data_IF_225751697796
#
_entry.id   IF_225751697796
#
_cell.length_a   1.000
_cell.length_b   1.000
_cell.length_c   1.000
_cell.angle_alpha   90.00
_cell.angle_beta   90.00
_cell.angle_gamma   90.00
#
_symmetry.space_group_name_H-M   'P 1'
#
loop_
_entity.id
_entity.type
_entity.pdbx_description
1 polymer ?
#
# COMPACT_ATOMS: atom_id res chain seq x y z
N UNK A 1 11.34 -11.29 -21.87
CA UNK A 1 11.63 -10.45 -20.63
C UNK A 1 12.51 -10.86 -19.83
N UNK A 2 13.91 -10.33 -19.99
CA UNK A 2 14.64 -10.80 -19.21
C UNK A 2 15.11 -9.55 -17.74
N UNK A 3 14.86 -8.39 -17.79
CA UNK A 3 14.49 -7.93 -16.68
C UNK A 3 14.15 -8.43 -15.52
N UNK A 4 13.06 -9.19 -15.37
CA UNK A 4 12.15 -10.01 -14.42
C UNK A 4 12.82 -10.74 -13.47
N UNK A 5 14.23 -11.41 -14.35
CA UNK A 5 14.73 -12.62 -13.68
C UNK A 5 15.45 -12.34 -12.10
N UNK A 6 15.48 -13.11 -11.38
CA UNK A 6 16.07 -12.71 -10.17
C UNK A 6 14.69 -12.07 -8.89
N UNK A 7 14.07 -11.53 -9.96
CA UNK A 7 13.05 -10.55 -8.93
C UNK A 7 12.23 -10.58 -8.37
N UNK A 8 11.76 -12.28 -8.34
CA UNK A 8 10.73 -13.14 -7.39
C UNK A 8 9.14 -12.21 -7.79
N UNK A 9 8.54 -12.18 -8.74
CA UNK A 9 6.82 -12.01 -8.71
C UNK A 9 6.19 -12.11 -7.98
N UNK A 10 5.65 -11.61 -7.60
CA UNK A 10 4.55 -12.49 -6.37
C UNK A 10 3.19 -13.46 -7.53
N UNK A 11 2.95 -14.24 -7.10
CA UNK A 11 1.80 -15.31 -8.16
C UNK A 11 0.91 -14.60 -8.34
N UNK A 12 -0.23 -14.06 -7.78
CA UNK A 12 -0.87 -13.57 -8.57
C UNK A 12 -0.78 -12.29 -9.27
N UNK A 13 0.38 -11.53 -9.73
CA UNK A 13 0.68 -10.69 -10.49
C UNK A 13 1.48 -11.12 -11.21
N UNK A 14 2.15 -12.50 -11.84
CA UNK A 14 2.33 -13.06 -12.92
C UNK A 14 0.87 -13.48 -13.29
N UNK A 15 0.27 -14.15 -12.75
CA UNK A 15 -0.82 -14.81 -13.62
C UNK A 15 -1.80 -13.74 -13.92
N UNK A 16 -2.36 -12.89 -12.80
CA UNK A 16 -2.89 -11.40 -13.43
C UNK A 16 -2.65 -10.98 -14.91
N UNK A 17 -1.35 -10.91 -15.07
CA UNK A 17 -0.28 -10.26 -16.23
C UNK A 17 -0.46 -11.13 -17.61
N UNK A 18 -0.15 -12.20 -17.20
CA UNK A 18 -0.19 -13.63 -18.06
C UNK A 18 -1.74 -13.26 -18.96
N UNK A 19 -3.36 -12.98 -18.48
CA UNK A 19 -4.22 -12.86 -18.75
C UNK A 19 -4.48 -11.58 -19.73
N UNK A 20 -3.74 -10.68 -19.43
CA UNK A 20 -3.79 -9.38 -19.95
C UNK A 20 -4.13 -9.54 -21.82
N UNK A 21 -4.91 -8.90 -22.30
CA UNK A 21 -4.87 -8.78 -24.13
C UNK A 21 -4.88 -6.91 -24.18
N UNK A 22 -4.26 -6.44 -24.48
CA UNK A 22 -4.08 -5.13 -24.52
C UNK A 22 -4.18 -5.04 -25.81
N UNK A 23 -5.50 -4.00 -25.72
CA UNK A 23 -5.81 -3.29 -27.12
C UNK A 23 -7.24 -4.04 -27.83
N UNK A 24 -7.89 -4.95 -26.53
CA UNK A 24 -9.22 -5.64 -26.98
C UNK A 24 -10.05 -4.69 -25.98
N UNK A 25 -11.21 -4.75 -25.91
CA UNK A 25 -12.23 -3.80 -25.26
C UNK A 25 -12.55 -4.63 -23.97
N UNK A 26 -12.68 -4.27 -22.45
CA UNK A 26 -12.50 -5.39 -21.44
C UNK A 26 -11.07 -5.98 -21.58
N UNK A 27 -10.24 -6.01 -22.15
CA UNK A 27 -8.70 -7.31 -22.05
C UNK A 27 -7.86 -6.70 -21.22
N UNK A 28 -8.12 -5.72 -20.56
CA UNK A 28 -7.61 -5.46 -19.38
C UNK A 28 -7.72 -6.23 -17.81
N UNK A 29 -8.94 -6.52 -18.05
CA UNK A 29 -9.94 -7.44 -16.88
C UNK A 29 -9.47 -8.88 -16.75
N UNK A 30 -9.26 -9.24 -15.77
CA UNK A 30 -9.13 -10.74 -15.33
C UNK A 30 -10.23 -11.37 -14.51
N UNK A 31 -10.60 -12.81 -14.51
CA UNK A 31 -11.06 -13.17 -13.75
C UNK A 31 -11.66 -12.88 -11.97
N UNK A 32 -12.29 -12.89 -11.29
CA UNK A 32 -12.46 -12.46 -9.58
C UNK A 32 -11.87 -13.71 -9.37
N UNK A 33 -10.80 -13.55 -8.65
CA UNK A 33 -10.07 -14.90 -7.66
C UNK A 33 -10.51 -14.40 -6.15
N UNK A 34 -10.81 -15.22 -5.44
CA UNK A 34 -10.72 -15.10 -3.87
C UNK A 34 -9.59 -15.05 -3.05
N UNK A 35 -8.16 -15.95 -4.13
CA UNK A 35 -7.26 -15.84 -4.08
C UNK A 35 -6.09 -14.86 -4.24
N UNK A 36 -6.64 -13.88 -4.93
CA UNK A 36 -6.20 -12.65 -5.59
C UNK A 36 -6.06 -11.23 -4.48
N UNK A 37 -5.37 -12.18 -3.27
CA UNK A 37 -5.49 -11.09 -2.32
C UNK A 37 -4.31 -10.24 -2.06
N UNK A 38 -2.65 -10.62 -2.81
CA UNK A 38 -1.84 -10.41 -2.60
C UNK A 38 -1.63 -8.65 -2.66
N UNK A 39 -0.43 -7.98 -1.74
CA UNK A 39 -0.41 -6.98 -2.23
C UNK A 39 0.57 -6.48 -3.61
N UNK A 40 0.83 -7.09 -4.44
CA UNK A 40 1.08 -7.00 -5.72
C UNK A 40 0.47 -5.71 -6.23
N UNK A 41 -0.57 -5.38 -6.30
CA UNK A 41 -1.59 -4.08 -6.59
C UNK A 41 -0.68 -2.92 -5.92
N UNK A 42 -1.14 -2.94 -4.54
CA UNK A 42 -0.74 -2.12 -3.59
C UNK A 42 0.58 -1.45 -3.59
N UNK A 43 1.98 -2.72 -4.05
CA UNK A 43 3.06 -2.17 -3.83
C UNK A 43 3.18 -1.31 -5.25
N UNK A 44 2.59 -1.00 -6.03
CA UNK A 44 2.48 -0.60 -7.54
C UNK A 44 1.30 0.76 -7.60
N UNK A 45 0.88 1.07 -6.60
CA UNK A 45 -0.26 1.85 -6.63
C UNK A 45 -0.42 3.12 -6.42
N UNK A 46 1.19 3.55 -5.70
CA UNK A 46 1.40 4.95 -4.85
C UNK A 46 1.23 5.84 -6.01
N UNK A 47 1.96 5.44 -7.37
CA UNK A 47 1.63 6.48 -8.08
C UNK A 47 0.08 6.56 -9.04
N UNK A 48 -1.06 5.72 -8.34
CA UNK A 48 -2.33 5.77 -8.99
C UNK A 48 -2.87 6.98 -8.10
N UNK A 49 -2.70 7.45 -6.77
CA UNK A 49 -2.75 8.75 -6.58
C UNK A 49 -2.39 9.79 -7.88
N UNK A 50 -1.99 9.45 -8.53
CA UNK A 50 -1.61 9.88 -9.80
C UNK A 50 -2.10 9.93 -11.04
N UNK A 51 -2.76 8.57 -11.19
CA UNK A 51 -3.20 7.83 -12.09
C UNK A 51 -3.87 6.04 -12.36
N UNK A 52 -4.71 5.41 -11.90
CA UNK A 52 -5.10 4.45 -12.12
C UNK A 52 -4.52 2.93 -12.69
N UNK A 53 -5.13 1.40 -12.71
CA UNK A 53 -6.42 0.99 -12.02
C UNK A 53 -6.38 -0.62 -11.59
N UNK A 54 -7.23 -1.19 -11.24
CA UNK A 54 -7.81 -2.60 -10.78
C UNK A 54 -6.68 -4.19 -10.80
N UNK A 55 -7.44 -4.45 -9.32
CA UNK A 55 -6.72 -6.12 -9.28
C UNK A 55 -7.73 -7.10 -8.69
N UNK A 56 -8.18 -8.31 -9.00
CA UNK A 56 -9.47 -9.05 -8.87
C UNK A 56 -9.72 -9.28 -7.37
N UNK A 57 -9.56 -8.81 -6.40
CA UNK A 57 -10.32 -9.15 -5.41
C UNK A 57 -10.72 -7.56 -3.79
N UNK A 58 -11.46 -7.58 -3.46
CA UNK A 58 -11.78 -6.20 -2.14
C UNK A 58 -10.29 -6.09 -1.71
N UNK A 59 -9.71 -7.34 -0.99
CA UNK A 59 -8.39 -7.14 -0.13
C UNK A 59 -7.30 -6.65 -0.94
N UNK A 60 -7.50 -6.86 -2.15
CA UNK A 60 -5.99 -6.13 -3.27
C UNK A 60 -6.57 -5.30 -3.53
N UNK A 61 -7.98 -4.91 -4.05
CA UNK A 61 -8.03 -3.56 -4.76
C UNK A 61 -7.80 -2.41 -4.23
N UNK A 62 -8.45 -2.47 -2.61
CA UNK A 62 -8.44 -1.50 -1.33
C UNK A 62 -7.24 -1.29 -1.24
N UNK A 63 -6.28 -2.12 -1.79
CA UNK A 63 -4.65 -1.91 -0.89
C UNK A 63 -4.09 -1.12 -1.89
N UNK A 64 -4.32 -1.04 -3.03
CA UNK A 64 -3.99 0.05 -4.17
C UNK A 64 -4.63 1.21 -3.89
N UNK A 65 -5.87 1.21 -3.68
CA UNK A 65 -6.86 2.65 -3.17
C UNK A 65 -6.11 3.29 -2.33
N UNK A 66 -5.60 2.34 -0.63
CA UNK A 66 -4.71 2.88 0.07
C UNK A 66 -3.66 3.48 0.14
N UNK A 67 -2.79 3.06 -1.18
CA UNK A 67 -1.28 3.37 -1.44
C UNK A 67 -1.45 4.51 -2.47
N UNK A 68 -2.46 4.53 -3.09
CA UNK A 68 -2.86 5.84 -3.62
C UNK A 68 -3.27 6.95 -2.89
N UNK A 69 -4.12 6.85 -2.30
CA UNK A 69 -4.68 7.82 -0.95
C UNK A 69 -3.76 8.13 -0.14
N UNK A 70 -3.05 7.43 0.25
CA UNK A 70 -1.36 8.01 1.44
C UNK A 70 -0.99 8.56 0.92
N UNK A 71 -0.35 8.48 -1.00
CA UNK A 71 0.75 9.14 -1.46
C UNK A 71 -0.14 10.66 -1.74
N UNK A 72 -1.68 10.97 -2.00
CA UNK A 72 -2.25 12.38 -2.39
C UNK A 72 -2.37 12.83 -1.03
N UNK A 73 -3.12 12.29 -0.40
CA UNK A 73 -2.56 12.77 1.66
C UNK A 73 -1.18 12.95 2.01
N UNK A 74 -0.35 12.58 1.37
CA UNK A 74 1.22 13.15 1.92
C UNK A 74 1.37 14.25 1.26
N UNK A 75 1.00 14.30 -0.47
CA UNK A 75 1.29 15.68 -0.96
C UNK A 75 0.37 16.91 -0.49
N UNK A 76 -1.02 16.72 -0.04
CA UNK A 76 -1.47 17.70 0.29
C UNK A 76 -1.35 17.96 1.85
N UNK A 77 -0.36 17.17 2.44
CA UNK A 77 0.35 17.40 4.20
C UNK A 77 -0.85 17.55 4.74
N UNK A 78 -1.68 16.26 4.58
CA UNK A 78 -2.70 15.88 5.73
C UNK A 78 -2.22 15.12 7.00
N UNK A 79 -2.75 15.32 8.08
CA UNK A 79 -2.03 14.70 9.60
C UNK A 79 -2.22 13.21 8.83
N UNK A 80 -1.02 12.62 9.22
CA UNK A 80 -1.12 11.00 9.31
C UNK A 80 -1.94 10.22 10.10
N UNK A 81 -2.58 11.06 11.41
CA UNK A 81 -3.62 10.04 12.19
C UNK A 81 -4.76 10.19 11.64
N UNK A 82 -5.02 10.77 10.41
CA UNK A 82 -6.12 10.90 9.74
C UNK A 82 -6.21 10.20 8.29
N UNK A 83 -5.25 9.07 7.79
CA UNK A 83 -5.18 8.45 7.00
C UNK A 83 -6.22 7.63 6.57
N UNK A 84 -6.30 6.71 7.62
CA UNK A 84 -6.89 5.65 7.54
C UNK A 84 -8.52 5.53 8.72
N UNK A 85 -8.90 6.66 8.59
CA UNK A 85 -10.18 6.88 8.90
C UNK A 85 -10.72 7.78 7.37
N UNK A 86 -9.85 8.09 7.00
CA UNK A 86 -10.02 8.65 4.99
C UNK A 86 -10.60 7.54 4.39
N UNK A 87 -9.29 6.51 4.52
CA UNK A 87 -9.49 5.07 3.68
C UNK A 87 -11.21 4.45 4.08
N UNK A 88 -11.62 4.30 5.58
CA UNK A 88 -12.65 3.72 5.18
C UNK A 88 -13.81 4.52 5.17
N UNK A 89 -14.17 5.75 5.82
CA UNK A 89 -15.25 6.83 5.66
C UNK A 89 -15.19 7.83 4.57
N UNK A 90 -14.16 7.83 3.59
CA UNK A 90 -14.56 8.71 2.65
C UNK A 90 -13.84 7.80 1.21
N UNK A 91 -12.91 7.00 0.98
CA UNK A 91 -12.42 6.29 0.09
C UNK A 91 -13.14 4.67 -0.51
N UNK A 92 -13.06 3.55 0.89
CA UNK A 92 -14.10 2.84 0.67
C UNK A 92 -15.51 2.67 0.20
N UNK A 93 -16.40 3.71 0.75
CA UNK A 93 -17.64 3.90 -0.19
C UNK A 93 -17.54 4.36 -1.27
N UNK A 94 -16.75 4.97 -1.64
CA UNK A 94 -16.29 5.47 -3.26
C UNK A 94 -16.11 4.36 -3.85
N UNK A 95 -15.15 3.75 -3.88
CA UNK A 95 -14.70 2.35 -4.43
C UNK A 95 -15.70 1.67 -4.34
N UNK A 96 -16.76 1.14 -3.66
CA UNK A 96 -17.75 0.41 -3.51
C UNK A 96 -19.08 0.78 -4.12
N UNK A 97 -19.69 1.87 -4.65
CA UNK A 97 -20.07 3.06 -5.47
C UNK A 97 -19.39 2.71 -7.05
N UNK A 98 -18.12 2.41 -7.10
CA UNK A 98 -17.29 2.59 -8.60
C UNK A 98 -17.94 0.75 -8.59
N UNK A 99 -17.41 0.18 -8.16
CA UNK A 99 -17.73 -1.53 -8.78
C UNK A 99 -19.30 -1.57 -8.57
N UNK A 100 -19.92 -1.25 -7.83
CA UNK A 100 -21.41 -1.83 -8.27
C UNK A 100 -21.86 -0.51 -9.64
N UNK A 101 -21.61 0.00 -9.84
CA UNK A 101 -21.26 0.99 -11.48
C UNK A 101 -20.42 0.11 -12.63
N UNK A 102 -19.87 -0.81 -12.41
CA UNK A 102 -19.23 -1.31 -13.21
C UNK A 102 -19.98 -2.76 -13.67
N UNK A 103 -20.46 -3.37 -12.90
CA UNK A 103 -21.70 -4.36 -13.16
C UNK A 103 -20.29 -5.92 -13.16
N UNK A 104 -19.15 -6.02 -13.03
CA UNK A 104 -18.37 -6.60 -13.09
C UNK A 104 -18.00 -7.43 -11.50
N UNK A 105 -18.04 -8.60 -11.09
CA UNK A 105 -18.00 -9.10 -9.91
C UNK A 105 -18.49 -8.81 -8.78
N UNK A 106 -19.75 -7.87 -8.70
CA UNK A 106 -20.43 -7.32 -8.10
C UNK A 106 -20.18 -7.94 -6.52
N UNK A 107 -21.30 -9.51 -6.95
CA UNK A 107 -21.88 -10.25 -5.89
C UNK A 107 -20.95 -10.83 -4.71
N UNK A 108 -19.94 -11.29 -5.45
CA UNK A 108 -18.66 -11.90 -4.85
C UNK A 108 -17.73 -10.89 -4.16
N UNK A 109 -17.44 -9.96 -4.82
CA UNK A 109 -16.33 -8.24 -4.04
C UNK A 109 -17.57 -7.67 -2.87
N UNK A 110 -19.05 -7.63 -3.13
CA UNK A 110 -19.49 -7.18 -2.02
C UNK A 110 -19.29 -8.44 -0.67
N UNK A 111 -19.72 -9.61 -1.27
CA UNK A 111 -19.70 -10.39 -0.45
C UNK A 111 -18.40 -10.62 1.05
N UNK A 112 -17.17 -10.59 0.04
CA UNK A 112 -16.00 -10.27 0.59
C UNK A 112 -14.62 -8.89 0.52
N UNK A 113 -15.75 -7.93 0.56
CA UNK A 113 -15.44 -6.25 1.08
C UNK A 113 -15.43 -6.41 2.76
N UNK A 114 -16.29 -6.90 3.51
CA UNK A 114 -16.12 -6.56 5.22
C UNK A 114 -14.58 -6.79 5.67
N UNK A 115 -14.24 -7.49 5.29
CA UNK A 115 -12.55 -8.40 5.44
C UNK A 115 -11.34 -6.85 5.83
N UNK A 116 -11.71 -6.50 4.58
CA UNK A 116 -10.64 -4.86 4.57
C UNK A 116 -11.09 -3.97 5.34
N UNK A 117 -12.55 -3.73 5.37
CA UNK A 117 -13.17 -2.61 6.25
C UNK A 117 -12.93 -2.92 7.62
N UNK A 118 -12.93 -3.95 8.07
CA UNK A 118 -12.92 -4.82 9.49
C UNK A 118 -11.35 -4.80 10.09
N UNK A 119 -10.39 -5.20 9.26
CA UNK A 119 -9.30 -5.15 9.75
C UNK A 119 -8.66 -3.75 9.68
N UNK A 120 -9.14 -2.77 8.76
CA UNK A 120 -8.50 -1.63 9.04
C UNK A 120 -9.09 -0.29 10.19
N UNK A 121 -10.41 -1.32 10.52
CA UNK A 121 -10.95 -0.42 11.98
C UNK A 121 -10.57 -0.85 12.84
N UNK A 122 -10.41 -2.25 13.14
CA UNK A 122 -9.11 -2.47 14.32
C UNK A 122 -8.45 -2.56 14.32
N UNK A 123 -7.22 -1.95 13.31
CA UNK A 123 -5.97 -1.65 13.18
C UNK A 123 -5.98 -0.13 13.71
N UNK A 124 -7.37 0.95 13.10
CA UNK A 124 -7.19 2.16 13.71
C UNK A 124 -7.34 2.12 15.09
N UNK A 125 -8.66 1.02 15.56
CA UNK A 125 -9.03 1.59 17.21
C UNK A 125 -8.24 0.81 18.07
N UNK A 126 -6.98 -0.34 17.41
CA UNK A 126 -5.35 -0.70 18.12
C UNK A 126 -4.48 0.29 18.64
N UNK A 127 -4.46 0.99 17.70
CA UNK A 127 -3.73 2.59 17.56
C UNK A 127 -4.50 3.59 18.29
N UNK A 128 -5.81 3.48 18.53
CA UNK A 128 -6.39 4.59 19.47
C UNK A 128 -6.34 5.76 18.26
N UNK A 129 -6.80 6.10 17.02
CA UNK A 129 -6.66 7.01 16.00
C UNK A 129 -7.90 6.70 15.13
N UNK A 130 -9.05 5.92 15.08
CA UNK A 130 -10.53 5.70 14.47
C UNK A 130 -10.92 6.53 14.52
N UNK A 131 -11.01 7.75 15.50
CA UNK A 131 -11.20 9.00 15.27
C UNK A 131 -10.34 9.93 14.16
N UNK A 132 -9.11 9.55 14.24
CA UNK A 132 -8.21 10.54 13.17
C UNK A 132 -7.47 11.40 14.06
N UNK A 133 -7.82 11.04 15.45
CA UNK A 133 -7.04 11.67 16.79
C UNK A 133 -5.60 11.20 17.39
N UNK A 134 -4.78 12.15 17.25
CA UNK A 134 -3.76 11.71 17.93
C UNK A 134 -3.31 11.78 19.63
N UNK A 135 -2.34 11.42 19.99
CA UNK A 135 -1.14 10.72 19.27
C UNK A 135 -1.68 9.15 19.24
N UNK A 136 -1.36 8.24 18.42
CA UNK A 136 -0.99 6.77 18.15
C UNK A 136 -0.16 5.83 19.56
N UNK A 137 -1.63 5.47 20.00
CA UNK A 137 -1.01 4.13 20.77
C UNK A 137 -0.32 3.12 20.47
N UNK A 138 1.27 2.90 21.12
CA UNK A 138 2.16 2.02 20.42
C UNK A 138 2.40 1.10 21.75
N UNK A 139 2.73 0.12 21.71
CA UNK A 139 3.07 -0.77 23.07
C UNK A 139 4.64 -0.12 23.65
N UNK A 140 4.83 0.11 24.88
CA UNK A 140 5.95 0.18 25.89
C UNK A 140 7.16 -0.49 25.28
N UNK A 141 6.76 -2.21 24.88
CA UNK A 141 8.02 -2.86 24.54
C UNK A 141 7.83 -2.68 22.67
N UNK A 142 8.52 -2.09 22.05
CA UNK A 142 7.97 -2.15 20.17
C UNK A 142 9.02 -2.50 19.19
N UNK A 143 10.09 -3.46 20.13
CA UNK A 143 11.53 -3.11 19.08
C UNK A 143 11.03 -4.75 17.91
N UNK A 144 12.22 -4.70 17.13
CA UNK A 144 11.90 -5.57 15.98
C UNK A 144 11.31 -6.58 16.45
N UNK A 145 11.06 -7.65 17.78
CA UNK A 145 10.60 -8.84 17.72
C UNK A 145 9.50 -8.69 18.50
N UNK A 146 8.88 -7.84 19.23
CA UNK A 146 7.73 -7.34 19.03
C UNK A 146 6.72 -7.06 18.12
N UNK A 147 7.35 -6.14 17.13
CA UNK A 147 6.68 -5.86 16.24
C UNK A 147 6.34 -7.12 14.85
N UNK A 148 7.66 -8.31 15.04
CA UNK A 148 7.42 -9.35 14.17
C UNK A 148 6.31 -10.04 14.72
N UNK A 149 5.88 -9.88 15.65
CA UNK A 149 4.51 -10.74 16.64
C UNK A 149 2.98 -10.07 16.28
N UNK A 150 3.68 -8.23 16.60
CA UNK A 150 2.53 -7.57 16.10
C UNK A 150 1.58 -7.68 14.57
N UNK A 151 3.04 -7.56 13.60
CA UNK A 151 2.87 -7.53 12.22
C UNK A 151 2.20 -9.27 11.78
N UNK A 152 2.57 -10.56 12.45
CA UNK A 152 1.60 -11.45 12.51
C UNK A 152 0.13 -11.63 12.59
N UNK A 153 -0.13 -10.30 13.35
CA UNK A 153 -1.63 -9.84 14.08
C UNK A 153 -2.13 -9.75 12.67
N UNK A 154 -1.58 -8.57 12.26
CA UNK A 154 -2.30 -7.69 11.32
C UNK A 154 -2.50 -8.66 9.87
N UNK A 155 -1.24 -9.84 10.01
CA UNK A 155 -1.53 -10.28 8.06
C UNK A 155 -3.00 -11.42 8.47
N UNK A 156 -3.40 -11.62 6.91
CA UNK A 156 -4.12 -12.46 6.86
C UNK A 156 -4.22 -13.94 6.65
N UNK A 157 -2.69 -14.13 6.50
CA UNK A 157 -1.96 -15.59 6.84
C UNK A 157 -0.89 -15.95 7.27
N UNK A 158 -0.65 -15.30 8.41
CA UNK A 158 0.97 -15.75 9.13
C UNK A 158 2.28 -14.59 8.55
N UNK A 159 2.23 -14.32 7.11
CA UNK A 159 2.73 -13.33 6.53
C UNK A 159 2.71 -12.40 6.52
N UNK A 160 3.33 -11.57 7.35
CA UNK A 160 2.77 -10.19 7.10
C UNK A 160 3.25 -8.98 6.41
N UNK A 161 2.45 -7.94 5.48
CA UNK A 161 2.19 -7.31 4.66
C UNK A 161 2.62 -7.56 2.98
N UNK A 162 2.21 -8.90 2.94
CA UNK A 162 2.11 -9.70 2.01
C UNK A 162 0.42 -9.48 1.28
N UNK A 163 -0.70 -9.26 1.87
CA UNK A 163 -1.95 -8.59 1.34
C UNK A 163 -1.81 -7.32 1.31
N UNK A 164 -3.24 -6.79 0.56
CA UNK A 164 -3.73 -5.48 0.22
C UNK A 164 -3.80 -4.86 1.01
N UNK A 165 -4.55 -5.51 2.33
CA UNK A 165 -4.74 -4.51 3.81
C UNK A 165 -3.44 -4.66 4.58
N UNK A 166 -2.62 -5.51 4.89
CA UNK A 166 -1.74 -5.20 6.12
C UNK A 166 -0.34 -4.72 5.07
N UNK A 167 -0.19 -4.38 4.01
CA UNK A 167 1.09 -4.02 3.15
C UNK A 167 0.87 -2.36 3.37
N UNK A 168 -0.10 -1.67 3.29
CA UNK A 168 -0.02 -0.25 3.59
C UNK A 168 -0.37 0.15 5.17
N UNK A 169 -0.96 -0.92 5.57
CA UNK A 169 -1.24 -0.78 7.63
C UNK A 169 0.26 -1.06 8.10
N UNK A 170 1.16 -1.88 7.53
CA UNK A 170 2.75 -1.70 8.32
C UNK A 170 3.15 -0.15 7.56
N UNK A 171 2.87 -0.44 6.53
CA UNK A 171 3.16 1.15 6.09
C UNK A 171 3.14 2.42 6.73
N UNK A 172 1.62 2.57 7.03
CA UNK A 172 0.80 3.49 7.84
C UNK A 172 1.68 3.45 9.39
N UNK A 173 1.71 2.00 9.98
CA UNK A 173 2.26 2.08 11.10
C UNK A 173 3.90 2.36 11.70
N UNK A 174 4.83 2.61 10.54
CA UNK A 174 5.86 2.47 10.05
C UNK A 174 5.97 4.27 9.78
N UNK A 175 5.33 5.07 9.42
CA UNK A 175 5.20 6.48 9.51
C UNK A 175 4.85 6.89 10.50
N UNK A 176 3.63 6.40 11.25
CA UNK A 176 2.87 7.09 12.69
C UNK A 176 4.09 6.82 13.53
N UNK A 177 5.13 5.76 13.88
CA UNK A 177 5.98 5.74 14.58
C UNK A 177 7.65 6.12 14.22
N UNK A 178 7.88 6.35 13.31
CA UNK A 178 8.92 6.95 12.89
C UNK A 178 9.06 8.60 12.57
N UNK A 179 8.05 9.27 12.16
CA UNK A 179 7.79 10.85 11.52
C UNK A 179 8.76 10.66 10.37
N UNK A 180 9.71 11.74 10.76
CA UNK A 180 11.02 12.53 10.26
C UNK A 180 12.51 11.64 10.64
N UNK A 181 12.50 10.60 10.91
CA UNK A 181 13.39 9.76 11.03
C UNK A 181 13.67 8.56 10.20
N UNK A 182 14.18 8.55 9.58
CA UNK A 182 14.71 7.74 8.10
C UNK A 182 15.14 6.28 8.64
N UNK A 183 16.03 5.97 9.81
CA UNK A 183 16.67 4.77 10.08
C UNK A 183 15.32 3.83 10.78
N UNK A 184 14.57 5.08 11.66
CA UNK A 184 13.38 4.17 12.42
C UNK A 184 12.32 4.00 11.45
N UNK A 185 11.99 4.69 10.41
CA UNK A 185 11.09 3.99 9.25
C UNK A 185 11.40 2.52 8.86
N UNK A 186 12.76 3.10 8.50
CA UNK A 186 13.25 1.74 7.82
C UNK A 186 13.32 0.06 8.70
N UNK A 187 13.63 0.54 10.01
CA UNK A 187 13.66 -0.29 10.90
C UNK A 187 13.06 -0.71 11.01
N UNK A 188 11.06 0.14 10.89
CA UNK A 188 9.65 -0.47 11.18
C UNK A 188 9.33 -1.25 9.74
N UNK A 189 9.08 -0.52 8.59
CA UNK A 189 8.79 -0.99 7.45
C UNK A 189 9.35 -1.76 6.86
N UNK A 190 11.20 -1.66 6.65
CA UNK A 190 11.90 -2.30 5.71
C UNK A 190 12.60 -3.35 6.15
N UNK A 191 13.03 -3.70 7.82
CA UNK A 191 13.86 -4.46 8.38
C UNK A 191 12.48 -5.38 9.61
N UNK A 192 11.69 -5.95 8.89
CA UNK A 192 11.27 -7.11 9.93
C UNK A 192 10.99 -8.44 8.79
N UNK A 193 10.48 -9.66 9.95
CA UNK A 193 10.47 -11.29 8.91
C UNK A 193 9.55 -11.02 8.30
N UNK A 194 8.10 -10.14 7.40
CA UNK A 194 7.25 -10.52 6.78
C UNK A 194 7.49 -10.53 5.06
N UNK A 195 6.47 -9.22 4.23
CA UNK A 195 7.18 -9.20 3.11
C UNK A 195 7.58 -7.65 2.72
N UNK A 196 8.96 -7.83 3.49
CA UNK A 196 9.14 -6.54 4.03
C UNK A 196 9.56 -5.40 2.74
N UNK A 197 9.95 -6.03 1.44
CA UNK A 197 10.34 -4.95 0.04
C UNK A 197 8.68 -4.20 -0.23
N UNK A 198 7.72 -5.17 -0.11
CA UNK A 198 6.46 -4.85 -0.53
C UNK A 198 5.76 -3.08 0.73
N UNK A 199 5.93 -3.52 1.94
CA UNK A 199 5.55 -2.28 2.72
C UNK A 199 7.03 -1.50 2.97
N UNK A 200 8.02 -1.41 2.86
CA UNK A 200 8.94 -0.57 2.78
C UNK A 200 8.93 0.29 1.63
N UNK A 201 8.49 -0.07 0.38
CA UNK A 201 7.96 0.57 -0.70
C UNK A 201 6.93 1.35 -1.04
N UNK A 202 6.24 0.95 -0.11
CA UNK A 202 4.77 1.89 0.41
C UNK A 202 5.10 3.16 1.26
N UNK A 203 6.04 2.70 2.33
CA UNK A 203 6.21 3.80 3.15
C UNK A 203 7.63 4.55 2.93
N UNK A 204 8.25 4.44 2.28
CA UNK A 204 9.74 5.01 1.92
C UNK A 204 9.33 6.06 0.59
N UNK A 205 7.55 5.92 0.00
CA UNK A 205 7.33 6.57 -1.18
C UNK A 205 6.40 7.75 -0.25
N UNK A 206 5.26 7.74 0.89
CA UNK A 206 4.86 8.27 1.32
C UNK A 206 5.79 9.16 2.20
N UNK A 207 7.05 8.54 2.83
CA UNK A 207 7.82 9.66 3.56
C UNK A 207 8.72 10.53 2.80
N UNK A 208 9.11 9.73 1.58
CA UNK A 208 9.96 10.88 0.69
C UNK A 208 9.25 12.16 0.18
N UNK A 209 7.64 12.01 -0.30
CA UNK A 209 7.30 12.78 -0.39
C UNK A 209 6.69 14.15 0.94
N UNK A 210 6.52 13.45 2.07
CA UNK A 210 7.17 14.35 3.07
C UNK A 210 8.09 14.67 3.95
N UNK A 211 9.04 13.97 3.58
CA UNK A 211 10.41 14.80 3.99
C UNK A 211 11.51 14.63 3.13
N UNK A 212 11.29 14.31 1.90
CA UNK A 212 12.45 14.47 0.61
C UNK A 212 13.27 13.28 0.95
N UNK A 213 15.07 13.58 1.03
CA UNK A 213 15.50 12.91 0.91
C UNK A 213 16.35 13.43 2.44
N UNK A 214 15.69 14.08 2.84
CA UNK A 214 16.65 14.67 4.38
C UNK A 214 16.65 13.88 5.11
N UNK A 215 18.38 13.67 5.64
CA UNK A 215 18.58 12.20 6.61
C UNK A 215 19.24 10.75 6.04
N UNK A 216 18.53 10.99 5.07
CA UNK A 216 18.49 9.69 4.22
C UNK A 216 20.34 9.58 4.13
N UNK A 217 20.60 8.68 4.20
CA UNK A 217 22.42 7.92 3.68
C UNK A 217 22.32 7.97 2.22
N UNK A 218 23.16 8.27 1.47
CA UNK A 218 23.81 8.89 -0.03
C UNK A 218 23.92 7.14 -0.55
N UNK A 219 24.56 6.59 0.26
CA UNK A 219 24.70 5.12 -0.34
C UNK A 219 23.38 4.43 -0.45
N UNK A 220 22.17 4.51 0.09
CA UNK A 220 20.48 3.99 0.09
C UNK A 220 20.09 4.25 -1.65
N UNK A 221 20.20 5.48 -2.24
CA UNK A 221 19.81 6.01 -3.27
C UNK A 221 20.95 6.14 -4.32
N UNK A 222 22.18 6.34 -4.43
CA UNK A 222 22.89 7.42 -5.34
C UNK A 222 23.56 6.04 -6.01
N UNK A 223 23.52 5.13 -6.17
CA UNK A 223 23.81 3.77 -7.51
C UNK A 223 22.49 3.02 -7.34
N UNK A 224 21.02 3.58 -6.88
CA UNK A 224 20.04 3.06 -7.28
C UNK A 224 19.73 2.19 -8.25
N UNK A 225 19.39 1.03 -8.89
CA UNK A 225 19.36 0.75 -10.17
C UNK A 225 17.56 1.19 -10.35
N UNK A 226 18.01 2.13 -11.94
CA UNK A 226 17.00 2.77 -12.48
C UNK A 226 16.56 4.42 -12.00
N UNK A 227 17.48 4.85 -10.80
CA UNK A 227 17.83 5.86 -10.56
C UNK A 227 17.15 6.82 -11.51
N UNK A 228 17.93 7.09 -12.53
CA UNK A 228 18.08 7.92 -13.84
C UNK A 228 16.09 7.48 -14.31
N UNK A 229 15.69 6.70 -14.47
CA UNK A 229 14.35 6.47 -14.72
C UNK A 229 13.34 7.07 -13.63
N UNK A 230 13.94 6.61 -12.59
CA UNK A 230 12.32 6.91 -11.43
C UNK A 230 12.41 8.52 -11.53
N UNK A 231 13.92 9.10 -11.33
CA UNK A 231 13.78 10.51 -10.90
C UNK A 231 12.88 11.48 -12.13
N UNK A 232 13.40 10.87 -13.41
CA UNK A 232 13.04 11.31 -14.53
C UNK A 232 11.14 11.00 -14.80
N UNK A 233 10.66 10.02 -14.18
CA UNK A 233 9.44 9.73 -14.40
C UNK A 233 8.58 11.10 -13.25
N UNK A 234 9.41 10.76 -12.02
CA UNK A 234 8.81 12.10 -11.00
C UNK A 234 8.77 13.44 -11.59
N UNK A 235 9.87 13.62 -12.13
CA UNK A 235 9.75 15.25 -13.10
C UNK A 235 8.40 14.76 -13.74
N UNK A 236 8.55 14.12 -14.64
CA UNK A 236 7.04 14.36 -15.43
C UNK A 236 5.51 14.06 -14.98
N UNK A 237 5.79 13.11 -13.97
CA UNK A 237 4.47 13.21 -12.37
C UNK A 237 4.06 14.32 -12.22
N UNK A 238 5.23 15.36 -11.93
CA UNK A 238 5.26 16.63 -11.00
C UNK A 238 4.64 17.64 -11.97
N UNK A 239 5.14 17.29 -13.11
CA UNK A 239 4.71 18.34 -14.49
C UNK A 239 3.16 17.89 -14.83
N UNK A 240 2.81 17.02 -14.57
CA UNK A 240 1.24 16.60 -15.17
C UNK A 240 0.59 16.90 -13.81
N UNK A 241 0.65 17.26 -13.05
CA UNK A 241 -0.08 17.98 -11.28
C UNK A 241 -0.44 19.41 -11.16
N UNK A 242 -0.28 20.09 -12.44
CA UNK A 242 0.16 21.49 -12.84
C UNK A 242 -0.77 22.00 -14.05
#
# INVERSE_FOLDING_TARGET
MKDMDGRKPGPSSMLGVSQLKPGEEGGYRVAYNPEGTGCGAAMRSMCIGLRQDDPSSPTGFLGAVASALFTAYAIQRRPITTWGLGLLSEACPIAKNFVQGRGYAVEETERDWGYFCDKWQWYLDFRGISNGIGPPVFPSSYGPAERDEAYKSFSLSGWAGRSGHDAPMIALDALLGAGSDWEELMSRAGFHGGDSDSTAVIAACCWGLLYGTQGVPEGNYSNLEYRDRLERSAEQLYALSH
#
